data_IF_927869750050
#
_entry.id   IF_927869750050
#
_cell.length_a   1.000
_cell.length_b   1.000
_cell.length_c   1.000
_cell.angle_alpha   90.00
_cell.angle_beta   90.00
_cell.angle_gamma   90.00
#
_symmetry.space_group_name_H-M   'P 1'
#
loop_
_entity.id
_entity.type
_entity.pdbx_description
1 polymer ?
#
# COMPACT_ATOMS: atom_id res chain seq x y z
N UNK A 1 -5.59 -7.87 11.09
CA UNK A 1 -4.92 -7.61 12.37
C UNK A 1 -5.70 -8.35 13.58
N UNK A 2 -7.00 -8.70 13.74
CA UNK A 2 -7.76 -9.37 14.60
C UNK A 2 -7.48 -10.65 14.74
N UNK A 3 -7.13 -11.46 13.91
CA UNK A 3 -6.42 -12.93 14.19
C UNK A 3 -5.51 -13.36 14.56
N UNK A 4 -4.39 -11.93 14.58
CA UNK A 4 -2.97 -11.44 15.18
C UNK A 4 -2.92 -11.17 16.25
N UNK A 5 -3.80 -10.38 17.17
CA UNK A 5 -4.26 -9.04 17.81
C UNK A 5 -3.39 -8.16 17.67
N UNK A 6 -3.11 -7.89 16.33
CA UNK A 6 -2.58 -6.44 16.12
C UNK A 6 -3.33 -5.79 16.44
N UNK A 7 -2.44 -4.30 17.10
CA UNK A 7 -3.28 -3.03 17.58
C UNK A 7 -2.90 -1.98 17.04
N UNK A 8 -2.31 -1.93 15.78
CA UNK A 8 -2.01 -0.80 14.40
C UNK A 8 -1.96 -1.57 13.27
N UNK A 9 -2.39 -1.40 12.29
CA UNK A 9 -2.30 -1.60 10.87
C UNK A 9 -2.50 -0.44 9.65
N UNK A 10 -2.39 -0.48 8.73
CA UNK A 10 -2.98 0.54 7.83
C UNK A 10 -2.50 0.22 6.58
N UNK A 11 -2.56 0.99 5.72
CA UNK A 11 -2.35 1.13 3.94
C UNK A 11 -1.81 2.79 4.11
N UNK A 12 -0.63 2.26 2.51
CA UNK A 12 -0.03 3.49 1.83
C UNK A 12 -0.74 4.53 1.58
N UNK A 13 -2.10 4.47 1.27
CA UNK A 13 -3.23 5.68 1.27
C UNK A 13 -3.23 6.53 2.59
N UNK A 14 -2.89 5.89 4.11
CA UNK A 14 -3.54 7.14 5.06
C UNK A 14 -4.38 6.32 5.52
N UNK A 15 -5.31 5.06 5.13
CA UNK A 15 -5.71 4.52 5.76
C UNK A 15 -5.18 3.92 7.08
N UNK A 16 -5.62 4.37 8.49
CA UNK A 16 -4.61 3.49 9.28
C UNK A 16 -6.03 3.47 10.51
N UNK A 17 -5.47 2.33 11.44
CA UNK A 17 -6.82 1.51 11.72
C UNK A 17 -5.87 1.37 13.12
N UNK A 18 -6.05 1.76 14.50
CA UNK A 18 -5.59 1.90 15.76
C UNK A 18 -6.74 1.02 16.56
N UNK A 19 -6.74 -0.66 16.47
CA UNK A 19 -7.80 -1.28 16.86
C UNK A 19 -7.90 -1.62 18.28
N UNK A 20 -7.12 -0.51 19.32
CA UNK A 20 -7.41 -0.25 20.61
C UNK A 20 -8.73 0.77 20.98
N UNK A 21 -8.90 1.71 19.98
CA UNK A 21 -10.03 2.84 19.98
C UNK A 21 -10.20 2.45 18.83
N UNK A 22 -10.70 2.38 18.19
CA UNK A 22 -11.75 2.17 16.48
C UNK A 22 -12.13 1.08 15.79
N UNK A 23 -13.00 0.59 15.62
CA UNK A 23 -13.13 -0.74 14.27
C UNK A 23 -12.25 -0.43 13.23
N UNK A 24 -12.43 0.58 12.66
CA UNK A 24 -12.11 1.06 11.39
C UNK A 24 -10.94 2.12 11.37
N UNK A 25 -10.65 2.82 10.23
CA UNK A 25 -9.43 3.56 10.30
C UNK A 25 -10.51 4.68 10.50
N UNK A 26 -9.59 5.53 11.03
CA UNK A 26 -9.90 7.00 11.50
C UNK A 26 -8.77 8.06 11.32
N UNK A 27 -8.94 8.80 10.48
CA UNK A 27 -8.08 9.96 10.01
C UNK A 27 -7.47 10.87 11.14
N UNK A 28 -8.40 11.33 12.23
CA UNK A 28 -8.61 12.02 13.13
C UNK A 28 -7.66 11.85 13.84
N UNK A 29 -7.97 10.48 14.46
CA UNK A 29 -7.64 9.80 15.41
C UNK A 29 -5.99 9.41 15.68
N UNK A 30 -5.57 9.02 13.63
CA UNK A 30 -4.02 9.19 13.21
C UNK A 30 -3.51 10.06 13.34
N UNK A 31 -4.36 11.72 13.08
CA UNK A 31 -3.73 12.66 13.01
C UNK A 31 -2.82 12.75 14.54
N UNK A 32 -4.12 13.15 15.63
CA UNK A 32 -3.76 13.25 17.27
C UNK A 32 -2.70 12.29 17.55
N UNK A 33 -2.38 10.94 17.35
CA UNK A 33 -1.58 10.10 17.78
C UNK A 33 0.03 10.57 16.50
N UNK A 34 -0.30 10.58 15.66
CA UNK A 34 1.23 11.36 14.99
C UNK A 34 1.74 12.57 15.74
N UNK A 35 0.56 13.83 16.35
CA UNK A 35 0.93 15.05 17.07
C UNK A 35 1.52 14.55 18.63
N UNK A 36 1.03 13.86 19.28
CA UNK A 36 0.98 13.03 20.23
C UNK A 36 2.90 12.55 20.56
N UNK A 37 3.08 11.92 19.50
CA UNK A 37 4.13 11.26 18.88
C UNK A 37 5.47 12.38 19.00
N UNK A 38 4.96 13.86 18.55
CA UNK A 38 5.60 14.60 17.98
C UNK A 38 5.75 15.40 19.27
N UNK A 39 4.87 15.71 20.14
CA UNK A 39 5.06 16.37 21.66
C UNK A 39 6.30 15.64 22.13
N UNK A 40 5.83 14.41 22.51
CA UNK A 40 6.59 13.58 23.31
C UNK A 40 8.03 13.14 23.31
N UNK A 41 8.54 13.40 21.53
CA UNK A 41 9.55 13.13 20.91
C UNK A 41 10.67 15.08 21.22
N UNK A 42 9.26 15.29 21.20
CA UNK A 42 9.99 17.17 20.93
C UNK A 42 10.86 17.11 19.26
N UNK A 43 10.44 16.73 18.57
CA UNK A 43 10.87 16.75 17.21
C UNK A 43 9.48 16.91 16.48
N UNK A 44 10.49 17.60 15.12
CA UNK A 44 9.32 17.98 14.19
C UNK A 44 8.36 16.25 13.38
N UNK A 45 7.38 16.80 12.42
CA UNK A 45 7.43 15.53 11.30
C UNK A 45 8.48 14.94 10.77
N UNK A 46 9.64 15.82 10.08
CA UNK A 46 10.59 15.96 9.20
C UNK A 46 11.45 15.04 9.60
N UNK A 47 11.70 15.29 11.46
CA UNK A 47 12.95 14.46 11.84
C UNK A 47 11.97 13.31 11.94
N UNK A 48 11.20 12.85 12.84
CA UNK A 48 11.13 11.54 12.82
C UNK A 48 10.70 10.33 11.93
N UNK A 49 10.54 11.38 10.54
CA UNK A 49 10.83 10.44 9.31
C UNK A 49 11.92 10.19 8.63
N UNK A 50 13.24 10.91 9.37
CA UNK A 50 14.37 10.65 8.80
C UNK A 50 14.77 9.13 8.80
N UNK A 51 14.82 7.96 9.26
CA UNK A 51 14.56 6.24 9.55
C UNK A 51 13.80 6.01 8.54
N UNK A 52 12.93 6.32 7.89
CA UNK A 52 11.87 5.71 6.82
C UNK A 52 12.79 6.49 5.51
N UNK A 53 13.56 5.04 4.84
CA UNK A 53 14.12 5.56 3.35
C UNK A 53 12.44 5.02 2.79
N UNK A 54 12.30 6.02 1.53
CA UNK A 54 11.41 5.58 -0.08
C UNK A 54 12.03 5.36 -0.75
N UNK A 55 11.48 3.42 -0.99
CA UNK A 55 12.51 3.32 -2.63
C UNK A 55 11.55 3.95 -3.31
N UNK A 56 12.41 4.05 -4.89
CA UNK A 56 11.44 3.80 -5.94
C UNK A 56 10.55 3.18 -6.42
N UNK A 57 9.13 3.97 -6.28
CA UNK A 57 7.76 2.78 -6.67
C UNK A 57 7.51 3.70 -7.37
N UNK A 58 6.54 2.86 -8.52
CA UNK A 58 5.27 3.02 -9.43
C UNK A 58 4.60 2.71 -9.71
N UNK A 59 3.04 3.02 -9.33
CA UNK A 59 2.10 2.26 -9.31
C UNK A 59 1.42 2.89 -10.28
N UNK A 60 1.29 1.89 -11.75
CA UNK A 60 0.33 2.19 -12.89
C UNK A 60 -0.89 1.58 -12.59
N UNK A 61 -2.24 2.68 -13.22
CA UNK A 61 -3.54 1.46 -13.07
C UNK A 61 -4.04 1.78 -14.32
N UNK A 62 -4.02 0.06 -15.29
CA UNK A 62 -4.29 -0.05 -16.79
C UNK A 62 -5.63 0.00 -16.56
N UNK A 63 -6.32 0.36 -17.63
CA UNK A 63 -7.49 0.06 -17.63
C UNK A 63 -7.66 -1.30 -18.71
N UNK A 64 -8.59 -1.78 -18.15
CA UNK A 64 -8.93 -3.82 -18.81
C UNK A 64 -10.48 -3.53 -18.77
N UNK A 65 -10.88 -4.77 -20.04
CA UNK A 65 -12.26 -4.75 -20.34
C UNK A 65 -12.90 -5.91 -19.55
N UNK A 66 -11.67 -6.96 -19.27
CA UNK A 66 -12.05 -7.77 -17.47
C UNK A 66 -10.49 -8.21 -17.04
N UNK A 67 -10.70 -8.12 -15.72
CA UNK A 67 -9.41 -8.06 -14.72
C UNK A 67 -8.93 -9.56 -14.84
N UNK A 68 -9.91 -10.60 -14.70
CA UNK A 68 -8.86 -11.60 -14.96
C UNK A 68 -8.53 -12.38 -16.19
N UNK A 69 -9.42 -12.22 -17.24
CA UNK A 69 -8.65 -12.60 -18.31
C UNK A 69 -7.36 -11.18 -19.06
N UNK A 70 -8.03 -10.16 -18.36
CA UNK A 70 -6.00 -9.82 -18.25
C UNK A 70 -5.02 -9.71 -17.67
N UNK A 71 -5.28 -10.39 -16.51
CA UNK A 71 -4.24 -11.05 -15.64
C UNK A 71 -3.87 -12.60 -16.17
N UNK A 72 -4.59 -12.66 -16.59
CA UNK A 72 -3.93 -14.78 -17.08
C UNK A 72 -3.62 -14.02 -18.30
N UNK A 73 -4.10 -13.07 -19.25
CA UNK A 73 -3.24 -13.21 -20.98
C UNK A 73 -2.02 -13.65 -20.59
N UNK A 74 -1.78 -14.49 -21.69
CA UNK A 74 -0.35 -14.85 -22.29
C UNK A 74 0.94 -14.10 -22.14
N UNK A 75 0.91 -12.90 -22.57
CA UNK A 75 1.51 -11.74 -22.57
C UNK A 75 1.89 -11.20 -21.20
N UNK A 76 0.76 -10.44 -20.28
CA UNK A 76 1.12 -10.84 -18.85
C UNK A 76 1.76 -11.74 -18.22
N UNK A 77 1.25 -12.88 -18.29
CA UNK A 77 2.02 -14.36 -17.55
C UNK A 77 3.04 -14.41 -18.22
N UNK A 78 4.09 -14.18 -19.04
CA UNK A 78 4.87 -13.71 -19.86
C UNK A 78 6.08 -12.83 -19.00
N UNK A 79 5.49 -11.51 -19.11
CA UNK A 79 6.32 -10.32 -18.98
C UNK A 79 6.36 -10.33 -17.19
N UNK A 80 5.37 -10.58 -16.52
CA UNK A 80 5.74 -10.92 -15.20
C UNK A 80 7.23 -11.13 -14.61
N UNK A 81 7.37 -12.45 -14.86
CA UNK A 81 8.23 -13.41 -14.62
C UNK A 81 9.74 -12.26 -14.85
N UNK A 82 9.71 -12.57 -16.01
CA UNK A 82 10.86 -11.65 -16.93
C UNK A 82 11.17 -10.45 -16.09
N UNK A 83 10.24 -9.48 -15.54
CA UNK A 83 10.38 -8.47 -15.00
C UNK A 83 11.00 -8.63 -13.62
N UNK A 84 10.59 -9.95 -13.26
CA UNK A 84 10.88 -9.93 -11.63
C UNK A 84 12.54 -10.97 -11.34
N UNK A 85 12.72 -11.43 -13.09
CA UNK A 85 13.88 -11.16 -12.97
C UNK A 85 15.23 -10.48 -13.12
N UNK A 86 14.65 -9.40 -13.97
CA UNK A 86 15.21 -8.02 -13.95
C UNK A 86 15.27 -7.31 -12.89
N UNK A 87 14.18 -7.06 -12.02
CA UNK A 87 14.69 -6.77 -11.12
C UNK A 87 15.41 -7.40 -9.27
N UNK A 88 15.62 -8.84 -9.66
CA UNK A 88 16.07 -9.45 -8.90
C UNK A 88 15.89 -9.60 -7.44
N UNK A 89 16.98 -9.64 -6.53
CA UNK A 89 16.91 -9.40 -5.08
C UNK A 89 16.34 -7.71 -4.61
N UNK A 90 16.73 -6.72 -5.95
CA UNK A 90 16.79 -5.51 -5.51
C UNK A 90 15.42 -4.85 -5.81
N UNK A 91 13.98 -5.86 -6.20
CA UNK A 91 13.31 -5.08 -6.31
C UNK A 91 12.18 -6.20 -6.51
N UNK A 92 10.78 -5.53 -6.39
CA UNK A 92 9.59 -6.16 -7.15
C UNK A 92 8.72 -6.11 -8.13
N UNK A 93 7.82 -6.23 -8.75
CA UNK A 93 6.60 -5.89 -9.24
C UNK A 93 5.64 -6.97 -8.92
N UNK A 94 4.39 -6.35 -8.23
CA UNK A 94 3.13 -6.32 -8.31
C UNK A 94 2.06 -6.10 -9.20
N UNK A 95 1.39 -7.45 -9.77
CA UNK A 95 0.14 -6.90 -10.84
C UNK A 95 -0.83 -7.73 -10.06
N UNK A 96 -1.59 -6.66 -9.77
CA UNK A 96 -3.52 -7.40 -9.17
C UNK A 96 -4.41 -7.08 -9.62
N UNK A 97 -5.06 -7.42 -8.99
CA UNK A 97 -7.10 -6.55 -9.78
C UNK A 97 -6.89 -5.29 -8.40
N UNK A 98 -7.21 -3.97 -9.56
CA UNK A 98 -7.91 -2.98 -8.35
C UNK A 98 -9.22 -3.07 -7.22
N UNK A 99 -9.01 -2.89 -6.26
CA UNK A 99 -9.51 -3.11 -5.36
C UNK A 99 -11.55 -2.18 -5.20
N UNK A 100 -10.71 -1.11 -6.13
CA UNK A 100 -12.09 0.36 -6.34
C UNK A 100 -13.38 -0.32 -6.84
N UNK A 101 -14.30 -0.58 -6.24
CA UNK A 101 -15.34 -0.84 -7.66
C UNK A 101 -15.86 -0.58 -8.70
N UNK A 102 -16.37 -1.08 -9.54
CA UNK A 102 -17.42 -1.12 -10.87
C UNK A 102 -17.52 -0.25 -11.99
N UNK A 103 -16.89 0.61 -11.58
CA UNK A 103 -16.22 2.04 -12.98
C UNK A 103 -15.04 1.85 -13.65
N UNK A 104 -14.48 1.19 -12.99
CA UNK A 104 -13.27 1.32 -13.63
C UNK A 104 -12.21 -0.55 -13.73
N UNK A 105 -12.77 -1.56 -14.66
CA UNK A 105 -12.05 -2.28 -14.42
C UNK A 105 -10.70 -2.21 -14.91
N UNK A 106 -10.07 -2.17 -13.74
CA UNK A 106 -8.19 -1.54 -13.89
C UNK A 106 -7.40 -3.02 -13.29
N UNK A 107 -6.42 -3.39 -13.61
CA UNK A 107 -4.95 -3.74 -12.93
C UNK A 107 -3.87 -2.62 -12.46
N UNK A 108 -4.10 -2.71 -11.39
CA UNK A 108 -2.32 -2.01 -10.43
C UNK A 108 -1.16 -3.02 -11.10
N UNK A 109 0.10 -2.43 -11.16
CA UNK A 109 1.39 -2.79 -11.49
C UNK A 109 1.82 -2.29 -10.48
#
# INVERSE_FOLDING_TARGET
MVKNGCRIGGEQSGHIIFSKYVTTDDGILTSLKMMEVMLAKKKTMSELAVPLKIYPQVLENVLVTDKKAAQNAPAAQEAVPKVAEALSDTGRILVRESGTGHESKRLSV
#
